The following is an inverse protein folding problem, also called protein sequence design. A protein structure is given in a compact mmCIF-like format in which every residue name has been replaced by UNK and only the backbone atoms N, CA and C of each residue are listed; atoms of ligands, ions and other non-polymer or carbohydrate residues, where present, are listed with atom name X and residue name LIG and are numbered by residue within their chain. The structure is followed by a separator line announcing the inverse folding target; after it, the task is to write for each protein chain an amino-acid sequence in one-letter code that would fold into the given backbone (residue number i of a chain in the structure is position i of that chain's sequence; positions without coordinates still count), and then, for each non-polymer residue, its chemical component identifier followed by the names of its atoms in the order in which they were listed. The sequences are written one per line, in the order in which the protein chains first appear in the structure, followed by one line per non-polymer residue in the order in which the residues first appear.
data_IF_356787489810
#
_entry.id   IF_356787489810
#
_cell.length_a   1.000
_cell.length_b   1.000
_cell.length_c   1.000
_cell.angle_alpha   90.00
_cell.angle_beta   90.00
_cell.angle_gamma   90.00
#
_symmetry.space_group_name_H-M   'P 1'
#
loop_
_entity.id
_entity.type
_entity.pdbx_description
1 polymer ?
#
# COMPACT_ATOMS: atom_id res chain seq x y z
N UNK A 1 -41.19 7.73 -1.45
CA UNK A 1 -42.50 6.42 -1.97
C UNK A 1 -41.89 6.28 -3.63
N UNK A 2 -42.55 6.88 -4.55
CA UNK A 2 -42.90 7.15 -5.90
C UNK A 2 -41.50 6.18 -6.80
N UNK A 3 -40.62 6.98 -6.31
CA UNK A 3 -39.15 6.14 -6.94
C UNK A 3 -39.41 4.70 -6.75
N UNK A 4 -39.68 3.90 -5.44
CA UNK A 4 -39.88 2.36 -5.19
C UNK A 4 -40.89 2.12 -6.19
N UNK A 5 -41.81 2.94 -6.85
CA UNK A 5 -43.04 1.81 -7.46
C UNK A 5 -42.63 2.35 -9.06
N UNK A 6 -41.69 3.09 -9.30
CA UNK A 6 -41.42 3.53 -11.06
C UNK A 6 -40.33 1.85 -11.36
N UNK A 7 -40.55 1.35 -12.64
CA UNK A 7 -39.78 0.32 -13.20
C UNK A 7 -38.39 1.04 -13.65
N UNK A 8 -38.66 1.87 -13.81
CA UNK A 8 -37.35 2.60 -15.07
C UNK A 8 -37.54 4.13 -14.52
N UNK A 9 -37.19 5.00 -13.39
CA UNK A 9 -37.14 6.48 -13.22
C UNK A 9 -36.43 6.97 -13.75
N UNK A 10 -36.61 8.17 -14.88
CA UNK A 10 -35.75 8.83 -15.14
C UNK A 10 -34.96 9.31 -14.44
N UNK A 11 -33.75 10.06 -14.96
CA UNK A 11 -32.74 11.10 -14.36
C UNK A 11 -33.14 12.17 -13.64
N UNK A 12 -34.11 12.50 -14.33
CA UNK A 12 -34.70 13.73 -13.56
C UNK A 12 -35.61 13.94 -12.55
N UNK A 13 -36.33 12.37 -12.66
CA UNK A 13 -36.84 11.90 -11.11
C UNK A 13 -36.17 11.63 -10.08
N UNK A 14 -35.11 10.79 -10.95
CA UNK A 14 -34.06 10.65 -9.44
C UNK A 14 -33.52 11.54 -9.07
N UNK A 15 -33.27 12.62 -9.67
CA UNK A 15 -32.39 13.44 -8.87
C UNK A 15 -33.29 14.45 -8.08
N UNK A 16 -34.48 14.67 -8.33
CA UNK A 16 -35.61 14.91 -7.83
C UNK A 16 -35.83 14.87 -6.57
N UNK A 17 -35.91 13.51 -6.52
CA UNK A 17 -35.91 12.58 -5.21
C UNK A 17 -35.01 12.41 -4.66
N UNK A 18 -33.56 12.48 -4.85
CA UNK A 18 -32.26 12.49 -3.83
C UNK A 18 -32.16 14.03 -3.71
N UNK A 19 -32.57 15.14 -4.47
CA UNK A 19 -32.75 16.42 -3.97
C UNK A 19 -33.60 16.43 -2.83
N UNK A 20 -34.58 15.90 -2.32
CA UNK A 20 -35.31 16.04 -1.08
C UNK A 20 -34.70 14.97 -0.42
N UNK A 21 -34.51 14.04 -0.19
CA UNK A 21 -33.77 12.84 0.63
C UNK A 21 -32.60 12.44 -0.12
N UNK A 22 -31.51 12.81 0.40
CA UNK A 22 -30.15 12.25 -0.24
C UNK A 22 -30.17 10.20 -0.20
N UNK A 23 -30.51 9.70 1.14
CA UNK A 23 -30.45 8.33 1.39
C UNK A 23 -31.33 7.56 0.42
N UNK A 24 -31.89 8.18 -0.73
CA UNK A 24 -33.01 7.76 -1.96
C UNK A 24 -32.07 7.21 -2.68
N UNK A 25 -30.27 7.74 -2.81
CA UNK A 25 -29.01 7.31 -3.62
C UNK A 25 -29.55 5.35 -3.49
N UNK A 26 -29.87 4.60 -2.32
CA UNK A 26 -29.09 3.22 -2.10
C UNK A 26 -30.64 2.66 -2.96
N UNK A 27 -31.25 3.27 -3.62
CA UNK A 27 -32.46 2.58 -4.22
C UNK A 27 -32.01 2.86 -5.48
N UNK A 28 -31.31 3.29 -6.21
CA UNK A 28 -30.73 4.10 -7.37
C UNK A 28 -29.91 2.76 -7.84
N UNK A 29 -29.95 1.76 -9.12
CA UNK A 29 -29.36 1.02 -9.78
C UNK A 29 -28.00 2.17 -10.56
N UNK A 30 -26.95 1.99 -10.40
CA UNK A 30 -26.14 2.68 -11.02
C UNK A 30 -26.81 4.17 -11.07
N UNK A 31 -26.43 5.48 -10.00
CA UNK A 31 -26.37 6.33 -9.64
C UNK A 31 -25.33 7.17 -11.10
N UNK A 32 -26.25 7.88 -11.67
CA UNK A 32 -25.02 8.58 -12.89
C UNK A 32 -24.27 9.73 -11.65
N UNK A 33 -22.83 10.23 -12.15
CA UNK A 33 -21.86 11.20 -11.62
C UNK A 33 -23.01 12.45 -11.24
N UNK A 34 -23.48 12.81 -11.98
CA UNK A 34 -24.35 13.90 -11.42
C UNK A 34 -25.05 13.77 -9.87
N UNK A 35 -25.88 12.60 -9.67
CA UNK A 35 -26.36 12.02 -8.68
C UNK A 35 -25.51 11.65 -7.42
N UNK A 36 -24.54 11.44 -7.59
CA UNK A 36 -23.57 11.14 -6.67
C UNK A 36 -22.69 12.37 -6.23
N UNK A 37 -22.49 13.15 -7.00
CA UNK A 37 -21.91 14.61 -6.53
C UNK A 37 -23.14 15.31 -6.12
N UNK A 38 -24.24 15.27 -6.13
CA UNK A 38 -25.32 15.80 -5.71
C UNK A 38 -25.26 15.34 -4.01
N UNK A 39 -25.33 14.37 -3.95
CA UNK A 39 -25.41 13.88 -2.00
C UNK A 39 -24.59 13.61 -1.70
N UNK A 40 -22.99 13.75 -2.20
CA UNK A 40 -21.64 13.82 -1.60
C UNK A 40 -21.68 15.08 -1.02
N UNK A 41 -22.06 16.20 -1.75
CA UNK A 41 -21.90 17.53 -1.54
C UNK A 41 -22.59 18.18 -0.34
N UNK A 42 -23.68 17.34 0.11
CA UNK A 42 -24.74 17.57 0.84
C UNK A 42 -24.23 17.04 2.09
N UNK A 43 -23.99 15.39 1.93
CA UNK A 43 -23.11 14.68 3.10
C UNK A 43 -22.24 14.23 2.73
N UNK A 44 -21.29 14.32 3.17
CA UNK A 44 -19.74 13.59 2.19
C UNK A 44 -19.82 12.15 2.96
N UNK A 45 -20.72 11.38 3.93
CA UNK A 45 -20.94 10.50 4.83
C UNK A 45 -21.14 9.45 3.82
N UNK A 46 -22.43 9.88 2.84
CA UNK A 46 -23.32 9.31 1.92
C UNK A 46 -22.61 8.34 0.76
N UNK A 47 -21.20 8.13 0.91
CA UNK A 47 -20.37 7.75 -0.27
C UNK A 47 -20.61 6.18 0.49
N UNK A 48 -20.70 5.99 1.56
CA UNK A 48 -20.80 4.69 1.96
C UNK A 48 -22.25 4.29 1.44
N UNK A 49 -23.15 5.00 0.90
CA UNK A 49 -24.22 4.56 0.39
C UNK A 49 -24.17 4.03 -1.28
N UNK A 50 -23.11 4.46 -1.42
CA UNK A 50 -22.36 3.70 -3.13
C UNK A 50 -21.44 2.41 -3.41
N UNK A 51 -21.91 1.93 -4.08
CA UNK A 51 -21.25 0.50 -4.06
C UNK A 51 -20.16 0.67 -5.07
N UNK A 52 -20.21 1.47 -5.97
CA UNK A 52 -19.01 2.11 -6.93
C UNK A 52 -19.22 3.70 -7.27
N UNK A 53 -18.58 4.31 -6.32
CA UNK A 53 -18.46 5.73 -6.26
C UNK A 53 -17.44 6.42 -7.60
N UNK A 54 -17.80 6.96 -8.32
CA UNK A 54 -16.83 8.00 -9.22
C UNK A 54 -15.89 8.28 -8.75
N UNK A 55 -14.65 8.67 -9.02
CA UNK A 55 -13.49 9.36 -8.82
C UNK A 55 -13.63 10.92 -8.11
N UNK A 56 -14.22 11.79 -8.51
CA UNK A 56 -14.91 12.93 -8.35
C UNK A 56 -15.91 13.05 -7.04
N UNK A 57 -16.50 11.94 -6.97
CA UNK A 57 -17.49 11.52 -5.45
C UNK A 57 -16.16 11.11 -4.53
N UNK A 58 -15.54 10.13 -4.73
CA UNK A 58 -14.63 9.96 -3.87
C UNK A 58 -13.83 11.28 -3.58
N UNK A 59 -12.95 12.09 -4.09
CA UNK A 59 -12.00 13.11 -3.72
C UNK A 59 -12.82 14.13 -2.97
N UNK A 60 -13.98 14.19 -3.38
CA UNK A 60 -15.22 15.46 -2.99
C UNK A 60 -15.47 14.52 -1.24
N UNK A 61 -15.71 13.26 -1.06
CA UNK A 61 -15.96 12.78 0.28
C UNK A 61 -14.66 12.93 0.83
N UNK A 62 -13.11 12.65 0.35
CA UNK A 62 -12.25 12.60 1.38
C UNK A 62 -11.76 13.98 1.15
N UNK A 63 -12.14 14.97 0.82
CA UNK A 63 -11.71 16.54 0.92
C UNK A 63 -12.32 16.79 2.61
N UNK A 64 -13.25 16.21 2.87
CA UNK A 64 -14.10 16.92 3.43
C UNK A 64 -13.82 15.94 4.61
N UNK A 65 -13.67 14.69 4.91
CA UNK A 65 -13.16 14.07 5.98
C UNK A 65 -12.40 12.75 5.46
N UNK A 66 -10.94 12.89 6.04
CA UNK A 66 -10.31 11.84 5.18
C UNK A 66 -10.15 10.23 5.51
N UNK A 67 -11.17 10.26 7.01
CA UNK A 67 -11.20 8.97 7.17
C UNK A 67 -12.24 8.03 6.25
N UNK A 68 -13.23 8.88 5.74
CA UNK A 68 -13.94 8.16 4.69
C UNK A 68 -13.47 7.23 3.48
N UNK A 69 -11.97 7.19 3.58
CA UNK A 69 -11.06 6.24 2.75
C UNK A 69 -11.72 5.25 3.05
N UNK A 70 -11.82 4.87 4.30
CA UNK A 70 -11.96 3.47 4.60
C UNK A 70 -13.51 3.11 4.34
N UNK A 71 -14.40 3.92 3.99
CA UNK A 71 -15.37 3.31 3.83
C UNK A 71 -15.91 2.90 1.76
N UNK A 72 -14.70 3.32 1.09
CA UNK A 72 -14.40 3.52 -0.24
C UNK A 72 -13.88 2.27 -0.76
N UNK A 73 -14.37 0.90 -1.15
CA UNK A 73 -13.96 -0.32 -1.46
C UNK A 73 -12.82 -0.54 -2.23
N UNK A 74 -13.29 0.19 -3.18
CA UNK A 74 -11.87 0.51 -4.31
C UNK A 74 -11.62 2.17 -4.85
N UNK A 75 -10.88 2.56 -3.47
CA UNK A 75 -10.18 4.00 -3.60
C UNK A 75 -9.28 4.50 -5.15
N UNK A 76 -9.91 5.16 -5.80
CA UNK A 76 -8.63 5.68 -7.11
C UNK A 76 -7.73 6.24 -6.67
N UNK A 77 -6.65 5.74 -7.57
CA UNK A 77 -4.89 6.72 -7.51
C UNK A 77 -4.73 7.97 -6.59
N UNK A 78 -5.83 8.87 -7.18
CA UNK A 78 -5.70 10.20 -6.96
C UNK A 78 -6.39 10.27 -6.11
N UNK A 79 -7.07 9.27 -5.60
CA UNK A 79 -7.86 9.90 -3.88
C UNK A 79 -7.51 9.29 -2.92
N UNK A 80 -6.52 8.11 -3.51
CA UNK A 80 -5.96 7.22 -2.27
C UNK A 80 -4.66 8.95 -2.03
N UNK A 81 -3.82 8.61 -3.06
CA UNK A 81 -2.68 10.35 -2.90
C UNK A 81 -2.93 11.10 -2.29
N UNK A 82 -4.13 12.02 -2.37
CA UNK A 82 -4.98 13.08 -2.43
C UNK A 82 -5.42 13.07 -0.30
N UNK A 83 -5.40 11.63 0.34
CA UNK A 83 -5.94 11.33 1.35
C UNK A 83 -4.11 11.24 2.56
N UNK A 84 -3.54 10.60 1.77
CA UNK A 84 -2.17 10.42 2.04
C UNK A 84 -1.16 11.91 2.07
N UNK A 85 -1.44 12.62 1.14
CA UNK A 85 -0.52 14.11 1.28
C UNK A 85 -1.24 14.97 2.31
N UNK A 86 -2.81 15.12 2.73
CA UNK A 86 -2.97 15.46 4.10
C UNK A 86 -2.71 14.30 5.61
N UNK A 87 -2.40 12.46 5.13
CA UNK A 87 -2.08 12.54 6.51
C UNK A 87 -1.31 11.10 6.11
N UNK A 88 -0.27 11.64 5.90
CA UNK A 88 0.78 10.14 5.15
C UNK A 88 0.55 8.60 6.40
N UNK A 89 0.16 8.79 7.36
CA UNK A 89 -0.38 7.66 8.48
C UNK A 89 -1.51 7.44 7.68
N UNK A 90 -2.40 7.69 7.31
CA UNK A 90 -3.37 7.25 6.45
C UNK A 90 -3.54 5.90 5.75
N UNK A 91 -2.06 6.05 5.16
CA UNK A 91 -1.38 4.54 4.23
C UNK A 91 -1.54 3.47 4.70
N UNK A 92 -1.82 3.23 6.35
CA UNK A 92 -2.17 1.75 6.75
C UNK A 92 -3.83 1.37 6.80
N UNK A 93 -4.73 2.36 6.66
CA UNK A 93 -6.00 2.39 6.14
C UNK A 93 -6.40 1.92 5.06
N UNK A 94 -5.58 1.76 3.48
CA UNK A 94 -6.05 1.37 2.20
C UNK A 94 -5.24 0.43 2.24
N UNK A 95 -6.04 -1.00 2.05
CA UNK A 95 -6.06 -2.53 1.54
C UNK A 95 -5.09 -2.52 1.05
N UNK A 96 -4.44 -1.97 -0.36
CA UNK A 96 -4.05 -2.01 -1.69
C UNK A 96 -3.33 -0.44 -1.90
N UNK A 97 -2.82 0.05 -1.52
CA UNK A 97 -2.31 1.39 -1.84
C UNK A 97 -1.38 1.38 -3.21
N UNK A 98 -1.64 2.03 -4.07
CA UNK A 98 -0.94 2.54 -5.21
C UNK A 98 0.48 2.90 -4.76
N UNK A 99 1.05 2.92 -5.44
CA UNK A 99 2.56 2.72 -5.36
C UNK A 99 3.08 4.33 -5.31
N UNK A 100 2.60 5.12 -6.20
CA UNK A 100 2.56 6.64 -5.99
C UNK A 100 2.06 7.07 -4.20
N UNK A 101 0.85 6.83 -3.65
CA UNK A 101 0.52 7.01 -2.28
C UNK A 101 1.52 6.49 -1.67
N UNK A 102 2.25 5.21 -1.68
CA UNK A 102 3.34 4.13 -1.06
C UNK A 102 4.28 5.55 -1.09
N UNK A 103 5.00 5.72 -2.52
CA UNK A 103 6.23 6.27 -2.40
C UNK A 103 6.13 8.04 -1.40
N UNK A 104 5.09 8.85 -1.31
CA UNK A 104 4.53 9.64 -0.52
C UNK A 104 4.71 9.76 0.64
N UNK A 105 4.44 8.39 1.28
CA UNK A 105 4.10 7.93 2.73
C UNK A 105 5.13 8.24 3.26
N UNK A 106 6.37 7.08 2.56
CA UNK A 106 7.57 6.53 3.17
C UNK A 106 8.41 7.89 3.04
N UNK A 107 8.08 8.80 1.73
CA UNK A 107 9.10 10.05 1.57
C UNK A 107 8.87 10.88 3.08
N UNK A 108 7.45 11.01 3.79
CA UNK A 108 7.78 11.60 4.98
C UNK A 108 7.89 11.00 5.44
N UNK A 109 8.01 9.72 6.07
CA UNK A 109 8.46 8.73 7.03
C UNK A 109 8.66 7.46 6.65
N UNK A 110 9.78 6.97 6.19
CA UNK A 110 10.17 6.22 5.59
C UNK A 110 9.87 4.57 6.63
N UNK A 111 9.16 4.62 7.81
CA UNK A 111 9.17 3.60 9.00
C UNK A 111 7.57 3.12 8.40
N UNK A 112 6.87 3.81 7.74
CA UNK A 112 5.83 3.77 7.43
C UNK A 112 5.18 2.77 6.28
N UNK A 113 6.84 2.06 6.02
CA UNK A 113 6.98 0.64 4.83
C UNK A 113 5.80 -0.35 5.50
N UNK A 114 6.46 -0.22 6.98
CA UNK A 114 5.64 -1.49 7.84
C UNK A 114 4.01 -1.86 7.76
N UNK A 115 3.23 -0.42 7.40
CA UNK A 115 1.93 -0.50 7.12
C UNK A 115 1.91 -1.08 5.69
N UNK A 116 2.73 -0.97 4.81
CA UNK A 116 2.49 -1.89 3.07
C UNK A 116 3.00 -3.09 3.29
N UNK A 117 1.39 -3.93 3.40
CA UNK A 117 1.66 -5.39 3.08
C UNK A 117 2.11 -5.93 1.58
N UNK A 118 2.14 -5.03 0.65
CA UNK A 118 3.14 -5.88 -0.43
C UNK A 118 3.57 -4.39 -1.30
N UNK A 119 4.96 -3.85 -0.54
CA UNK A 119 5.55 -2.30 -1.21
C UNK A 119 5.94 -2.57 -2.35
N UNK A 120 5.71 -1.87 -3.42
CA UNK A 120 6.50 -1.31 -4.60
C UNK A 120 7.90 -1.40 -4.87
N UNK A 121 8.48 -2.38 -5.70
CA UNK A 121 10.08 -2.49 -5.56
C UNK A 121 10.55 -0.86 -5.51
N UNK A 122 9.77 -0.30 -6.57
CA UNK A 122 10.54 1.44 -6.40
C UNK A 122 10.46 2.18 -4.74
N UNK A 123 9.60 1.40 -3.91
CA UNK A 123 9.38 1.95 -2.83
C UNK A 123 10.32 1.65 -1.85
N UNK A 124 10.41 0.50 -1.89
CA UNK A 124 11.33 -0.21 -0.95
C UNK A 124 13.01 0.22 -1.06
N UNK A 125 13.01 0.25 -2.58
CA UNK A 125 14.91 0.33 -2.86
C UNK A 125 14.52 2.38 -2.21
N UNK A 126 13.80 2.68 -2.62
CA UNK A 126 13.58 4.29 -2.25
C UNK A 126 14.16 4.50 -0.56
N UNK A 127 13.46 3.54 0.49
CA UNK A 127 13.43 3.70 1.57
C UNK A 127 15.06 3.16 1.91
N UNK A 128 15.39 2.14 1.45
CA UNK A 128 16.83 1.80 1.50
C UNK A 128 17.70 2.28 1.05
N UNK A 129 17.89 2.75 0.22
CA UNK A 129 18.46 3.90 -0.10
C UNK A 129 18.61 5.09 1.00
N UNK A 130 18.06 5.27 1.68
CA UNK A 130 18.06 5.93 3.26
C UNK A 130 18.51 5.56 3.90
N UNK A 131 18.02 4.36 4.66
CA UNK A 131 18.34 3.90 5.43
C UNK A 131 18.15 2.17 5.20
N UNK A 132 19.15 1.65 4.97
CA UNK A 132 19.05 -0.10 4.85
C UNK A 132 18.66 -0.93 5.97
N UNK A 133 19.08 -0.53 6.81
CA UNK A 133 18.31 -0.68 8.11
C UNK A 133 17.19 -1.29 8.19
N UNK A 134 16.09 -0.77 7.72
CA UNK A 134 14.62 -0.63 7.28
C UNK A 134 14.21 -1.92 6.70
N UNK A 135 14.71 -2.37 6.03
CA UNK A 135 15.00 -3.78 5.51
C UNK A 135 14.09 -4.62 6.29
N UNK A 136 14.52 -4.71 7.82
CA UNK A 136 13.47 -5.29 8.52
C UNK A 136 12.00 -5.00 9.49
N UNK A 137 11.91 -4.30 8.32
CA UNK A 137 10.48 -3.75 8.55
C UNK A 137 9.34 -3.75 6.87
N UNK A 138 10.57 -4.20 5.74
CA UNK A 138 9.85 -5.42 4.97
C UNK A 138 9.41 -6.39 5.00
N UNK A 139 8.13 -6.75 4.91
CA UNK A 139 7.46 -8.17 4.74
C UNK A 139 7.79 -8.66 3.93
N UNK A 140 8.01 -8.47 2.62
CA UNK A 140 8.32 -9.19 1.31
C UNK A 140 9.21 -8.19 0.32
N UNK A 141 10.26 -8.71 0.87
CA UNK A 141 11.26 -7.66 0.28
C UNK A 141 12.01 -8.49 -1.04
N UNK A 142 11.87 -7.67 -2.18
CA UNK A 142 12.33 -8.10 -3.47
C UNK A 142 13.70 -8.71 -3.65
N UNK A 143 14.23 -9.06 -4.62
CA UNK A 143 15.96 -9.67 -4.53
C UNK A 143 16.67 -8.30 -4.51
N UNK A 144 16.36 -7.50 -5.84
CA UNK A 144 16.82 -6.34 -5.60
C UNK A 144 17.34 -5.37 -4.46
N UNK A 145 16.03 -4.87 -3.42
CA UNK A 145 15.61 -4.87 -2.07
C UNK A 145 16.94 -5.45 -1.11
N UNK A 146 16.66 -6.49 -1.04
CA UNK A 146 17.46 -7.81 -0.44
C UNK A 146 19.03 -7.66 -0.70
N UNK A 147 19.51 -7.48 -2.18
CA UNK A 147 21.01 -7.43 -2.25
C UNK A 147 21.45 -5.78 -2.36
N UNK A 148 20.44 -5.01 -2.22
CA UNK A 148 21.24 -3.62 -1.91
C UNK A 148 21.25 -3.46 0.07
N UNK A 149 20.22 -3.67 0.64
CA UNK A 149 20.30 -3.72 2.24
C UNK A 149 22.00 -4.70 2.38
N UNK A 150 22.25 -5.73 1.97
CA UNK A 150 22.88 -6.71 2.15
C UNK A 150 24.35 -5.72 2.22
N UNK A 151 24.14 -5.40 0.55
CA UNK A 151 25.76 -4.86 0.09
C UNK A 151 26.00 -3.72 0.80
N UNK A 152 24.98 -3.01 1.67
CA UNK A 152 25.70 -1.86 2.34
C UNK A 152 26.40 -2.49 3.51
N UNK A 153 25.20 -3.67 4.46
CA UNK A 153 25.48 -3.95 5.14
C UNK A 153 25.08 -5.39 5.07
N UNK A 154 26.25 -6.46 5.54
CA UNK A 154 25.91 -7.93 5.01
C UNK A 154 25.40 -8.66 6.34
N UNK A 155 25.20 -7.77 7.44
CA UNK A 155 24.97 -8.61 8.57
C UNK A 155 23.23 -8.50 9.02
N UNK A 156 22.80 -7.83 7.70
CA UNK A 156 21.22 -7.56 7.65
C UNK A 156 20.37 -8.36 7.10
N UNK A 157 21.26 -9.67 6.13
CA UNK A 157 20.85 -11.31 6.05
C UNK A 157 20.25 -11.21 7.35
N UNK A 158 19.97 -11.47 8.41
CA UNK A 158 19.35 -11.76 9.20
C UNK A 158 18.25 -11.61 9.76
N UNK A 159 17.93 -10.08 9.38
CA UNK A 159 16.37 -9.74 9.06
C UNK A 159 15.40 -9.81 8.24
N UNK A 160 16.26 -10.51 7.23
CA UNK A 160 15.52 -11.26 5.46
C UNK A 160 14.80 -12.42 6.13
N UNK A 161 13.51 -12.63 5.95
CA UNK A 161 13.28 -14.16 6.56
C UNK A 161 13.01 -15.08 5.63
N UNK A 162 13.26 -14.75 4.43
CA UNK A 162 13.38 -15.71 3.07
C UNK A 162 14.74 -14.96 2.37
N UNK A 163 15.58 -15.06 2.53
CA UNK A 163 16.95 -14.40 1.49
C UNK A 163 17.23 -14.92 0.23
N UNK A 164 17.68 -14.81 -0.77
CA UNK A 164 17.75 -15.30 -1.87
C UNK A 164 19.22 -15.88 -2.05
N UNK A 165 19.61 -17.19 -2.75
CA UNK A 165 20.53 -17.78 -2.27
C UNK A 165 21.62 -16.64 -3.10
N UNK A 166 20.88 -16.45 -3.94
CA UNK A 166 22.62 -14.67 -4.36
C UNK A 166 22.69 -13.80 -3.03
N UNK A 167 21.63 -13.52 -2.67
CA UNK A 167 22.21 -12.59 -1.16
C UNK A 167 22.73 -13.31 0.04
N UNK A 168 22.15 -14.50 0.02
CA UNK A 168 22.75 -15.32 1.27
C UNK A 168 24.59 -15.79 0.90
N UNK A 169 24.57 -16.02 -0.79
CA UNK A 169 26.65 -16.11 -1.14
C UNK A 169 27.16 -15.04 -1.15
N UNK A 170 26.27 -13.72 -1.44
CA UNK A 170 27.13 -11.95 -1.05
C UNK A 170 27.44 -12.06 0.53
N UNK A 171 26.28 -11.89 1.38
CA UNK A 171 26.36 -12.04 2.60
C UNK A 171 27.71 -12.70 3.63
N UNK A 172 27.57 -13.96 3.29
CA UNK A 172 28.60 -15.24 3.55
C UNK A 172 30.32 -14.92 3.16
N UNK A 173 30.07 -14.36 1.73
CA UNK A 173 31.42 -13.79 0.83
C UNK A 173 31.81 -12.92 2.15
N UNK A 174 31.26 -11.82 2.01
CA UNK A 174 31.49 -10.18 3.08
C UNK A 174 32.31 -11.22 4.56
N UNK A 175 31.22 -11.75 5.04
CA UNK A 175 31.80 -12.26 6.08
C UNK A 175 31.17 -13.50 6.17
N UNK A 176 31.88 -14.80 6.64
CA UNK A 176 31.45 -16.14 6.90
C UNK A 176 30.66 -16.35 8.60
N UNK A 177 30.78 -14.95 8.88
CA UNK A 177 29.86 -15.23 10.75
C UNK A 177 28.32 -14.96 10.17
N UNK A 178 28.29 -14.34 9.12
CA UNK A 178 27.11 -13.81 8.87
C UNK A 178 25.91 -15.45 8.09
N UNK A 179 26.42 -16.81 8.23
CA UNK A 179 25.74 -17.90 7.85
C UNK A 179 24.85 -18.15 8.82
N UNK A 180 25.49 -17.93 10.62
CA UNK A 180 24.79 -18.05 11.66
C UNK A 180 23.56 -17.13 11.74
N UNK A 181 23.02 -16.02 11.03
CA UNK A 181 22.13 -15.34 11.06
C UNK A 181 21.10 -15.86 10.29
N UNK A 182 21.55 -16.96 8.91
CA UNK A 182 20.43 -16.99 8.16
C UNK A 182 19.63 -18.41 9.00
N UNK A 183 18.38 -18.28 8.55
CA UNK A 183 17.59 -19.24 9.30
C UNK A 183 17.47 -20.35 8.10
N UNK A 184 17.49 -20.51 7.39
CA UNK A 184 17.54 -21.81 6.39
C UNK A 184 18.98 -21.64 5.28
N UNK A 185 20.18 -21.46 5.60
CA UNK A 185 20.47 -21.24 5.00
C UNK A 185 21.21 -22.43 3.61
N UNK A 186 21.39 -22.08 2.50
CA UNK A 186 21.04 -22.25 1.05
C UNK A 186 22.59 -23.39 1.36
N UNK A 187 22.55 -24.77 0.22
CA UNK A 187 23.39 -25.96 0.30
C UNK A 187 25.20 -24.93 -0.05
N UNK A 188 24.77 -23.79 -1.03
CA UNK A 188 25.82 -23.47 -1.62
C UNK A 188 26.73 -22.35 -0.40
N UNK A 189 25.59 -21.62 -0.04
CA UNK A 189 26.34 -20.73 0.96
C UNK A 189 26.92 -21.54 2.22
N UNK A 190 26.50 -22.66 2.15
CA UNK A 190 27.43 -23.43 3.56
C UNK A 190 28.42 -23.72 3.07
N UNK A 191 28.65 -23.96 1.70
CA UNK A 191 29.85 -24.70 1.18
C UNK A 191 30.62 -23.32 1.08
N UNK A 192 30.46 -22.42 1.08
CA UNK A 192 31.24 -21.00 0.83
C UNK A 192 32.08 -20.85 1.83
N UNK A 193 31.06 -20.96 2.79
CA UNK A 193 31.34 -20.59 3.90
C UNK A 193 32.38 -21.04 4.63
N UNK A 194 32.44 -22.79 4.43
CA UNK A 194 33.77 -24.01 4.99
C UNK A 194 34.81 -23.46 4.10
N UNK A 195 34.69 -22.77 2.75
CA UNK A 195 36.09 -22.82 1.83
C UNK A 195 36.53 -21.67 2.17
N UNK A 196 36.15 -20.72 2.93
CA UNK A 196 37.00 -19.20 3.26
C UNK A 196 37.20 -19.33 4.67
N UNK A 197 36.74 -20.36 5.56
CA UNK A 197 37.55 -21.01 6.44
C UNK A 197 38.97 -21.76 6.44
N UNK A 198 38.99 -22.13 5.50
CA UNK A 198 40.50 -23.48 4.90
C UNK A 198 41.24 -22.60 4.63
N UNK A 199 41.05 -20.98 3.72
CA UNK A 199 42.23 -20.61 3.59
C UNK A 199 42.80 -19.65 4.54
N UNK A 200 42.44 -18.98 5.64
CA UNK A 200 42.96 -19.01 7.00
C UNK A 200 43.97 -19.16 7.74
N UNK A 201 44.15 -20.65 7.47
CA UNK A 201 44.46 -21.07 8.19
C UNK A 201 46.32 -21.92 6.91
N UNK A 202 46.93 -20.83 6.89
CA UNK A 202 48.13 -20.92 5.86
C UNK A 202 49.08 -19.89 6.91
#
# INVERSE_FOLDING_TARGET
DCLLQLREPTEKVCLAAIAENPEMIRYIHEPTEKMQLLVIRRNPEMITLLENPCERAQLLAVMADSGLITAIGSPSANTQLSVVRKDPHLIREISVPDWKAQLYAVGQDPELIRFISEPAEKVQLSVLNGDASLIRLVRTPTEKAQMLAVGRNSSLVGHIKNPTEKVQLMAVHDSPANILRIKNPSRQACLSCLGSVKIGRA
#
